data_IF_602119240962
#
_entry.id   IF_602119240962
#
_cell.length_a   1.000
_cell.length_b   1.000
_cell.length_c   1.000
_cell.angle_alpha   90.00
_cell.angle_beta   90.00
_cell.angle_gamma   90.00
#
_symmetry.space_group_name_H-M   'P 1'
#
loop_
_entity.id
_entity.type
_entity.pdbx_description
1 polymer ?
#
# COMPACT_ATOMS: atom_id res chain seq x y z
N UNK A 1 -16.89 22.20 -3.38
CA UNK A 1 -17.67 20.76 -3.32
C UNK A 1 -17.06 20.30 -1.63
N UNK A 2 -15.72 19.51 -1.11
CA UNK A 2 -15.56 19.04 -0.13
C UNK A 2 -15.74 19.95 1.28
N UNK A 3 -15.43 20.74 1.28
CA UNK A 3 -15.78 22.11 2.57
C UNK A 3 -17.01 21.95 2.73
N UNK A 4 -18.01 22.52 1.47
CA UNK A 4 -19.69 22.53 1.44
C UNK A 4 -20.03 21.28 2.05
N UNK A 5 -19.86 19.96 2.08
CA UNK A 5 -20.65 19.15 2.88
C UNK A 5 -19.98 18.87 4.07
N UNK A 6 -18.30 19.92 4.81
CA UNK A 6 -18.65 19.66 6.05
C UNK A 6 -19.30 20.86 6.85
N UNK A 7 -19.48 21.81 5.64
CA UNK A 7 -20.20 23.23 6.61
C UNK A 7 -21.89 23.00 6.67
N UNK A 8 -22.27 21.68 5.88
CA UNK A 8 -23.73 21.06 6.04
C UNK A 8 -23.18 19.71 6.90
N UNK A 9 -22.52 20.14 7.60
CA UNK A 9 -22.19 19.31 8.65
C UNK A 9 -22.73 17.71 8.28
N UNK A 10 -23.16 17.42 6.52
CA UNK A 10 -22.99 15.98 5.97
C UNK A 10 -21.10 15.15 6.07
N UNK A 11 -20.64 16.00 6.55
CA UNK A 11 -19.10 14.76 7.34
C UNK A 11 -18.73 15.56 7.80
N UNK A 12 -18.02 14.65 8.97
CA UNK A 12 -16.69 14.89 10.19
C UNK A 12 -15.93 15.37 9.88
N UNK A 13 -14.81 16.13 10.87
CA UNK A 13 -13.88 16.63 10.39
C UNK A 13 -13.24 15.30 10.26
N UNK A 14 -12.91 14.52 10.76
CA UNK A 14 -12.38 12.99 10.83
C UNK A 14 -12.92 12.47 9.39
N UNK A 15 -13.97 12.48 8.47
CA UNK A 15 -14.30 12.11 7.19
C UNK A 15 -13.61 13.36 6.34
N UNK A 16 -13.92 14.78 6.68
CA UNK A 16 -12.99 15.95 6.17
C UNK A 16 -11.43 15.42 5.83
N UNK A 17 -11.17 15.29 7.05
CA UNK A 17 -9.50 14.86 6.85
C UNK A 17 -9.05 13.26 5.65
N UNK A 18 -10.40 12.07 6.41
CA UNK A 18 -9.96 10.97 5.13
C UNK A 18 -9.88 11.16 3.80
N UNK A 19 -10.90 12.21 3.41
CA UNK A 19 -10.78 12.76 2.12
C UNK A 19 -10.27 13.25 1.54
N UNK A 20 -9.40 14.40 2.04
CA UNK A 20 -8.61 15.81 2.12
C UNK A 20 -7.18 16.16 2.23
N UNK A 21 -6.80 15.34 3.89
CA UNK A 21 -5.82 15.01 4.41
C UNK A 21 -4.15 14.10 3.45
N UNK A 22 -2.93 14.79 3.91
CA UNK A 22 -2.47 14.61 3.14
C UNK A 22 -1.10 13.47 3.51
N UNK A 23 -1.75 12.50 4.34
CA UNK A 23 -0.77 11.13 4.57
C UNK A 23 -1.75 9.96 3.92
N UNK A 24 -3.19 9.65 4.43
CA UNK A 24 -3.93 8.35 4.16
C UNK A 24 -5.29 8.59 3.07
N UNK A 25 -5.32 10.14 2.94
CA UNK A 25 -6.83 10.41 2.01
C UNK A 25 -6.58 9.47 0.51
N UNK A 26 -7.94 9.38 0.35
CA UNK A 26 -8.65 9.05 -0.73
C UNK A 26 -7.85 10.17 -1.81
N UNK A 27 -7.41 11.56 -1.79
CA UNK A 27 -6.90 11.99 -2.79
C UNK A 27 -5.42 11.69 -2.88
N UNK A 28 -4.86 11.28 -1.73
CA UNK A 28 -3.57 11.10 -2.16
C UNK A 28 -2.92 9.68 -2.65
N UNK A 29 -4.10 8.49 -2.13
CA UNK A 29 -4.18 7.18 -2.59
C UNK A 29 -4.36 7.50 -4.22
N UNK A 30 -5.35 7.98 -4.75
CA UNK A 30 -5.49 8.61 -6.02
C UNK A 30 -4.28 8.94 -7.06
N UNK A 31 -3.84 10.10 -6.23
CA UNK A 31 -2.31 10.64 -6.52
C UNK A 31 -0.95 10.09 -6.88
N UNK A 32 -1.25 8.92 -6.02
CA UNK A 32 -0.15 7.86 -6.12
C UNK A 32 -0.73 6.65 -7.12
N UNK A 33 -1.42 6.06 -7.18
CA UNK A 33 -1.97 5.15 -8.40
C UNK A 33 -2.36 5.60 -9.73
N UNK A 34 -2.40 7.38 -9.51
CA UNK A 34 -2.20 7.72 -11.02
C UNK A 34 -1.35 8.34 -11.80
N UNK A 35 -0.18 8.34 -10.56
CA UNK A 35 1.24 9.65 -10.92
C UNK A 35 2.46 8.96 -10.48
N UNK A 36 2.23 7.52 -9.32
CA UNK A 36 3.16 6.95 -9.09
C UNK A 36 4.16 5.68 -9.66
N UNK A 37 5.10 5.84 -10.33
CA UNK A 37 5.85 4.33 -10.29
C UNK A 37 5.69 3.58 -9.40
N UNK A 38 4.51 2.63 -9.53
CA UNK A 38 4.54 1.63 -8.65
C UNK A 38 5.14 0.85 -8.00
N UNK A 39 6.39 0.72 -8.88
CA UNK A 39 7.73 -0.25 -8.34
C UNK A 39 8.64 0.24 -6.84
N UNK A 40 8.11 1.75 -6.76
CA UNK A 40 8.55 2.06 -5.48
C UNK A 40 7.39 1.97 -4.29
N UNK A 41 6.49 1.89 -4.36
CA UNK A 41 5.35 1.36 -3.73
C UNK A 41 4.82 0.22 -2.96
N UNK A 42 5.08 0.53 -1.51
CA UNK A 42 4.39 -0.60 -0.88
C UNK A 42 3.13 -0.19 0.37
N UNK A 43 2.09 -1.06 0.52
CA UNK A 43 1.31 -0.33 1.97
C UNK A 43 2.01 -1.50 3.12
N UNK A 44 1.77 -0.79 3.82
CA UNK A 44 1.99 -1.52 5.29
C UNK A 44 0.55 -2.07 5.67
N UNK A 45 0.89 -2.71 6.62
CA UNK A 45 -0.01 -3.32 8.18
C UNK A 45 0.71 -4.06 9.05
N UNK A 46 0.08 -3.72 10.16
CA UNK A 46 0.49 -5.30 11.34
C UNK A 46 -0.48 -6.30 11.40
N UNK A 47 0.37 -6.83 11.23
CA UNK A 47 -0.21 -8.58 11.25
C UNK A 47 1.06 -8.99 12.32
N UNK A 48 0.29 -10.18 13.09
CA UNK A 48 0.81 -10.97 14.29
C UNK A 48 1.72 -9.92 15.07
N UNK A 49 1.50 -8.60 15.38
CA UNK A 49 2.56 -7.86 15.57
C UNK A 49 3.52 -7.64 14.92
N UNK A 50 3.75 -7.90 13.72
CA UNK A 50 4.60 -7.40 12.70
C UNK A 50 4.00 -6.75 11.53
N UNK A 51 4.93 -5.94 11.07
CA UNK A 51 4.82 -4.67 9.79
C UNK A 51 5.33 -5.83 8.96
N UNK A 52 4.19 -5.85 8.17
CA UNK A 52 4.05 -6.65 6.69
C UNK A 52 3.97 -5.40 5.30
N UNK A 53 4.62 -5.57 4.87
CA UNK A 53 4.78 -4.60 3.86
C UNK A 53 4.24 -5.51 2.61
N UNK A 54 3.25 -4.90 1.41
CA UNK A 54 2.86 -5.14 0.36
C UNK A 54 3.35 -4.64 -0.84
N UNK A 55 3.82 -4.68 -1.52
CA UNK A 55 4.43 -4.17 -3.19
C UNK A 55 2.87 -4.04 -3.89
N UNK A 56 3.00 -2.43 -3.96
CA UNK A 56 1.94 -2.36 -5.31
C UNK A 56 1.93 -2.43 -6.49
N UNK A 57 3.11 -3.68 -6.82
CA UNK A 57 3.23 -4.12 -8.21
C UNK A 57 2.57 -5.33 -8.74
N UNK A 58 2.01 -5.95 -7.60
CA UNK A 58 0.95 -6.86 -7.56
C UNK A 58 0.04 -6.71 -7.18
N UNK A 59 -1.25 -7.40 -8.18
CA UNK A 59 -2.47 -7.10 -8.50
C UNK A 59 -3.21 -7.51 -7.14
N UNK A 60 -2.58 -8.59 -6.30
CA UNK A 60 -3.37 -9.10 -5.51
C UNK A 60 -3.67 -7.67 -4.08
N UNK A 61 -2.20 -7.29 -3.83
CA UNK A 61 -1.84 -6.21 -3.36
C UNK A 61 -2.85 -5.22 -3.16
N UNK A 62 -2.75 -4.60 -4.77
CA UNK A 62 -3.92 -3.62 -4.78
C UNK A 62 -5.20 -3.74 -4.73
N UNK A 63 -5.96 -4.88 -5.00
CA UNK A 63 -6.74 -5.68 -4.75
C UNK A 63 -7.28 -5.46 -2.85
N UNK A 64 -6.46 -6.18 -2.06
CA UNK A 64 -6.54 -5.96 -0.74
C UNK A 64 -6.46 -4.18 -0.12
N UNK A 65 -6.01 -3.28 -0.59
CA UNK A 65 -5.89 -2.02 -0.76
C UNK A 65 -6.90 -1.79 -1.05
N UNK A 66 -7.93 -2.29 -1.85
CA UNK A 66 -8.85 -1.77 -2.57
C UNK A 66 -9.99 -2.12 -1.41
N UNK A 67 -9.78 -2.93 -0.71
CA UNK A 67 -10.90 -3.38 -0.26
C UNK A 67 -10.99 -2.80 1.34
N UNK A 68 -9.72 -2.71 1.84
CA UNK A 68 -9.64 -2.01 2.78
C UNK A 68 -10.33 -0.32 3.14
N UNK A 69 -10.08 0.33 1.87
CA UNK A 69 -10.64 1.46 1.68
C UNK A 69 -11.95 1.52 1.11
N UNK A 70 -12.74 0.61 0.39
CA UNK A 70 -13.73 0.40 -0.45
C UNK A 70 -14.86 0.48 1.10
N UNK A 71 -15.01 -0.20 2.17
CA UNK A 71 -16.27 -0.02 2.74
C UNK A 71 -16.35 1.27 3.55
N UNK A 72 -14.87 2.17 3.38
CA UNK A 72 -15.25 3.67 4.14
C UNK A 72 -15.74 4.22 2.87
N UNK A 73 -15.32 4.15 1.74
CA UNK A 73 -15.87 4.91 0.52
C UNK A 73 -17.34 4.17 0.25
N UNK A 74 -18.09 3.44 0.34
CA UNK A 74 -19.32 2.94 0.02
C UNK A 74 -20.07 3.68 1.54
N UNK A 75 -19.33 3.71 2.24
CA UNK A 75 -20.34 3.98 3.78
C UNK A 75 -20.50 5.85 3.41
N UNK A 76 -19.52 6.30 3.00
CA UNK A 76 -19.56 8.03 2.74
C UNK A 76 -20.23 8.00 1.95
N UNK A 77 -21.29 7.41 0.48
CA UNK A 77 -21.71 7.10 -0.54
C UNK A 77 -22.78 7.17 0.08
N UNK A 78 -23.34 6.54 0.57
CA UNK A 78 -24.64 5.59 1.62
C UNK A 78 -25.20 6.76 2.27
N UNK A 79 -24.28 7.52 3.25
CA UNK A 79 -24.27 8.86 4.38
C UNK A 79 -24.87 10.12 2.78
N UNK A 80 -24.06 10.44 2.09
CA UNK A 80 -24.04 11.36 1.04
C UNK A 80 -25.57 11.45 0.59
N UNK A 81 -25.71 10.32 -0.01
CA UNK A 81 -27.15 9.79 -1.04
C UNK A 81 -28.12 9.78 0.18
N UNK A 82 -28.75 9.37 1.38
CA UNK A 82 -29.45 9.12 2.24
C UNK A 82 -29.46 10.39 3.15
N UNK A 83 -28.54 11.43 3.02
CA UNK A 83 -28.75 12.57 3.49
C UNK A 83 -30.38 13.81 2.95
N UNK A 84 -30.69 12.97 1.64
CA UNK A 84 -32.06 13.77 1.31
C UNK A 84 -33.21 12.85 1.90
N UNK A 85 -33.20 12.02 2.05
CA UNK A 85 -34.47 10.97 2.79
C UNK A 85 -34.76 11.60 3.38
N UNK A 86 -36.37 11.41 3.75
CA UNK A 86 -36.75 11.93 4.98
C UNK A 86 -36.45 11.21 6.09
N UNK A 87 -35.91 9.90 6.48
CA UNK A 87 -34.94 9.43 7.86
C UNK A 87 -33.45 9.06 6.69
N UNK A 88 -32.86 9.61 6.88
CA UNK A 88 -31.64 9.70 6.96
C UNK A 88 -30.61 8.49 7.60
N UNK A 89 -29.92 7.51 6.68
CA UNK A 89 -29.12 6.52 7.54
C UNK A 89 -27.96 6.71 8.26
N UNK A 90 -28.05 6.52 9.46
CA UNK A 90 -27.04 6.86 10.47
C UNK A 90 -25.75 5.51 10.26
N UNK A 91 -25.02 6.71 9.98
CA UNK A 91 -23.69 5.76 9.14
C UNK A 91 -22.42 6.11 10.31
N UNK A 92 -21.69 5.80 11.36
CA UNK A 92 -20.64 6.00 11.72
C UNK A 92 -19.53 5.84 11.03
N UNK A 93 -19.42 6.83 10.22
CA UNK A 93 -18.35 6.75 9.46
C UNK A 93 -16.72 7.54 9.84
N UNK A 94 -17.06 7.69 10.84
CA UNK A 94 -15.40 7.87 12.13
C UNK A 94 -14.85 6.73 12.48
N UNK A 95 -15.77 5.94 13.33
CA UNK A 95 -15.17 4.66 13.65
C UNK A 95 -15.03 4.00 12.37
N UNK A 96 -15.74 3.54 11.09
CA UNK A 96 -15.32 2.86 10.10
C UNK A 96 -13.84 3.59 9.55
N UNK A 97 -13.72 5.12 9.81
CA UNK A 97 -12.33 5.52 9.05
C UNK A 97 -11.00 4.75 9.76
N UNK A 98 -11.46 5.33 11.69
CA UNK A 98 -10.52 4.64 12.23
C UNK A 98 -9.87 3.00 12.14
N UNK A 99 -10.28 2.42 11.57
CA UNK A 99 -10.27 0.99 11.15
C UNK A 99 -9.43 0.69 9.84
N UNK A 100 -9.01 1.56 9.31
CA UNK A 100 -8.11 1.71 8.53
C UNK A 100 -6.60 1.80 8.77
N UNK A 101 -5.73 1.08 9.18
CA UNK A 101 -4.43 0.80 9.18
C UNK A 101 -3.74 0.27 8.27
N UNK A 102 -3.68 1.72 7.34
CA UNK A 102 -2.71 1.55 6.00
C UNK A 102 -1.14 2.66 6.36
N UNK A 103 -0.50 2.18 5.93
CA UNK A 103 0.89 3.12 5.69
C UNK A 103 1.22 2.93 4.55
N UNK A 104 1.45 3.92 3.50
CA UNK A 104 2.27 4.09 2.22
C UNK A 104 3.15 4.72 2.43
N UNK A 105 4.37 3.35 2.55
CA UNK A 105 5.40 3.86 2.08
C UNK A 105 6.32 3.40 0.93
N UNK A 106 7.35 4.52 0.64
CA UNK A 106 8.08 4.53 -0.64
C UNK A 106 9.45 3.34 -0.07
N UNK A 107 10.49 2.47 -1.26
CA UNK A 107 11.14 2.07 -0.72
C UNK A 107 12.14 2.65 -2.35
N UNK A 108 13.36 2.40 -1.87
CA UNK A 108 13.92 2.63 -3.51
C UNK A 108 14.83 1.47 -3.83
N UNK A 109 14.99 1.74 -4.97
CA UNK A 109 15.35 0.21 -5.27
C UNK A 109 16.71 -0.54 -4.90
N UNK A 110 17.89 0.32 -4.21
CA UNK A 110 18.49 -0.71 -3.12
C UNK A 110 17.90 -1.16 -2.46
N UNK A 111 17.06 -0.62 -1.39
CA UNK A 111 16.54 -1.11 -0.59
C UNK A 111 15.42 -2.57 -1.33
N UNK A 112 14.82 -2.68 -2.19
CA UNK A 112 14.36 -3.66 -2.75
C UNK A 112 15.04 -4.70 -3.29
N UNK A 113 16.18 -4.85 -3.52
CA UNK A 113 17.23 -5.15 -3.84
C UNK A 113 18.08 -6.40 -2.45
N UNK A 114 17.68 -5.39 -1.34
CA UNK A 114 18.84 -6.11 0.28
C UNK A 114 17.60 -6.69 0.54
N UNK A 115 16.22 -6.72 0.37
CA UNK A 115 15.02 -7.72 0.70
C UNK A 115 15.24 -9.12 -0.12
N UNK A 116 15.78 -8.69 -0.84
CA UNK A 116 15.96 -10.13 -1.93
C UNK A 116 17.41 -11.05 -1.45
N UNK A 117 18.29 -10.27 -0.63
CA UNK A 117 19.52 -10.68 -0.20
C UNK A 117 20.40 -10.06 -1.42
N UNK A 118 20.55 -8.90 -2.16
CA UNK A 118 21.46 -8.15 -2.91
C UNK A 118 21.92 -7.36 -3.01
N UNK A 119 23.05 -6.68 -2.87
CA UNK A 119 23.76 -5.68 -2.56
C UNK A 119 24.13 -4.96 -3.88
N UNK A 120 23.13 -3.94 -3.95
CA UNK A 120 23.71 -3.20 -5.36
C UNK A 120 25.01 -2.60 -5.60
N UNK A 121 25.39 -2.75 -5.02
CA UNK A 121 27.14 -1.95 -4.84
C UNK A 121 27.86 -3.27 -5.94
N UNK A 122 27.42 -4.48 -5.85
CA UNK A 122 28.35 -5.57 -6.46
C UNK A 122 28.10 -5.41 -8.20
N UNK A 123 26.88 -4.52 -8.37
CA UNK A 123 26.87 -4.63 -9.74
C UNK A 123 27.97 -3.17 -10.37
N UNK A 124 28.73 -3.03 -11.00
CA UNK A 124 29.76 -2.33 -11.83
C UNK A 124 29.10 -0.56 -11.99
N UNK A 125 28.18 -1.62 -13.14
CA UNK A 125 27.29 -0.68 -13.83
C UNK A 125 25.58 0.04 -13.37
N UNK A 126 25.93 -0.14 -11.59
CA UNK A 126 24.40 0.32 -11.44
C UNK A 126 24.46 1.72 -11.13
N UNK A 127 25.44 2.59 -10.90
CA UNK A 127 25.24 3.61 -11.06
C UNK A 127 25.01 4.97 -12.49
N UNK A 128 25.48 3.88 -13.55
CA UNK A 128 24.91 4.66 -14.88
C UNK A 128 23.43 4.25 -15.28
N UNK A 129 23.30 3.41 -14.37
CA UNK A 129 21.37 2.86 -14.85
C UNK A 129 20.08 4.05 -14.19
N UNK A 130 19.11 4.51 -15.29
CA UNK A 130 18.77 5.26 -14.81
C UNK A 130 17.72 4.94 -13.88
N UNK A 131 16.83 5.73 -13.20
CA UNK A 131 16.08 5.49 -11.56
C UNK A 131 15.32 4.15 -12.48
N UNK A 132 14.52 4.68 -13.45
CA UNK A 132 13.59 3.03 -13.77
C UNK A 132 13.66 1.68 -14.07
N UNK A 133 15.35 1.38 -14.52
CA UNK A 133 15.59 0.39 -15.48
C UNK A 133 16.07 0.23 -13.67
N UNK A 134 16.77 0.85 -12.69
CA UNK A 134 17.31 0.33 -11.23
C UNK A 134 15.87 -0.47 -10.57
N UNK A 135 14.76 0.36 -10.83
CA UNK A 135 13.30 -0.62 -9.63
C UNK A 135 12.91 -1.45 -10.51
N UNK A 136 12.89 -1.86 -12.15
CA UNK A 136 12.87 -2.60 -13.07
C UNK A 136 13.84 -3.58 -12.35
N UNK A 137 14.99 -3.64 -12.67
CA UNK A 137 16.12 -4.40 -12.41
C UNK A 137 15.78 -5.34 -10.72
N UNK A 138 15.42 -4.29 -9.80
CA UNK A 138 15.06 -4.97 -8.74
C UNK A 138 13.40 -5.45 -8.32
N UNK A 139 13.11 -5.48 -9.22
CA UNK A 139 11.80 -5.90 -8.90
C UNK A 139 12.14 -7.74 -10.01
N UNK A 140 12.72 -7.34 -10.59
CA UNK A 140 12.67 -8.72 -11.76
C UNK A 140 13.61 -9.78 -11.43
N UNK A 141 14.67 -9.41 -10.25
CA UNK A 141 15.77 -10.10 -9.55
C UNK A 141 15.28 -11.08 -8.89
N UNK A 142 16.07 -12.31 -8.70
CA UNK A 142 15.43 -13.80 -7.81
C UNK A 142 15.24 -12.60 -6.23
N UNK A 143 14.69 -13.37 -5.54
CA UNK A 143 14.82 -13.86 -4.02
C UNK A 143 16.04 -14.89 -3.57
N UNK A 144 17.71 -13.72 -3.53
CA UNK A 144 18.32 -14.68 -2.66
C UNK A 144 18.12 -15.56 -1.48
N UNK A 145 17.52 -15.29 -0.81
CA UNK A 145 17.43 -15.97 0.55
C UNK A 145 16.54 -16.57 0.35
N UNK A 146 15.45 -16.90 -0.44
CA UNK A 146 14.83 -18.08 -0.97
C UNK A 146 15.45 -19.55 -1.58
N UNK A 147 16.51 -18.78 -2.40
CA UNK A 147 17.50 -19.94 -2.71
C UNK A 147 18.69 -20.32 -2.36
N UNK A 148 19.24 -19.86 -0.92
CA UNK A 148 19.59 -20.18 0.50
C UNK A 148 18.92 -21.19 1.11
N UNK A 149 17.50 -20.92 1.39
CA UNK A 149 17.30 -22.02 1.79
C UNK A 149 16.66 -23.34 1.28
N UNK A 150 16.17 -23.59 0.07
CA UNK A 150 16.03 -24.39 -0.99
C UNK A 150 17.67 -25.21 -1.03
N UNK A 151 19.14 -24.42 -1.27
CA UNK A 151 19.69 -25.18 -0.99
C UNK A 151 20.35 -25.93 -0.22
N UNK A 152 19.62 -25.17 1.02
CA UNK A 152 20.55 -26.05 2.47
C UNK A 152 19.55 -26.51 2.52
N UNK A 153 18.33 -27.23 2.21
CA UNK A 153 17.18 -28.31 1.88
C UNK A 153 18.20 -29.40 1.34
N UNK A 154 18.26 -29.19 -0.14
CA UNK A 154 19.11 -29.62 -0.57
C UNK A 154 20.29 -30.65 -0.51
N UNK A 155 21.46 -29.99 0.60
CA UNK A 155 22.51 -30.52 0.61
C UNK A 155 21.91 -30.98 2.22
N UNK A 156 20.87 -30.72 2.82
CA UNK A 156 20.61 -31.59 4.09
C UNK A 156 19.95 -33.46 3.52
N UNK A 157 19.40 -33.37 2.52
CA UNK A 157 18.88 -34.60 1.95
C UNK A 157 20.31 -35.50 1.72
N UNK A 158 21.15 -34.68 0.72
CA UNK A 158 22.62 -35.58 0.64
C UNK A 158 22.76 -36.21 1.60
N UNK A 159 22.67 -35.37 2.72
CA UNK A 159 23.73 -36.35 3.80
C UNK A 159 22.59 -37.07 4.95
N UNK A 160 21.68 -37.65 4.31
CA UNK A 160 21.08 -38.30 5.03
C UNK A 160 20.87 -39.89 4.00
N UNK A 161 21.26 -39.82 2.32
CA UNK A 161 21.54 -40.43 1.41
C UNK A 161 22.85 -41.28 2.22
#
# INVERSE_FOLDING_TARGET
MINELRTQKVITEIGYRFLNDKNNSTRKLRNLLAHANLSKLSFSMIEDGREIYYPLTKNENCLKLCENVSNVLFNLILRLVSYSFSEPIEIDLDKEIQTIDINIVKFTSEQLLKFKGIDASTFPEWQELNETDKYRYAENASDVNMYEVIFKMIKYRESEI
#
